data_IF_872159221610
#
_entry.id   IF_872159221610
#
_cell.length_a   1.000
_cell.length_b   1.000
_cell.length_c   1.000
_cell.angle_alpha   90.00
_cell.angle_beta   90.00
_cell.angle_gamma   90.00
#
_symmetry.space_group_name_H-M   'P 1'
#
loop_
_entity.id
_entity.type
_entity.pdbx_description
1 polymer ?
#
# COMPACT_ATOMS: atom_id res chain seq x y z
N UNK A 1 -25.00 -11.84 10.19
CA UNK A 1 -23.92 -12.36 9.77
C UNK A 1 -23.75 -12.34 8.38
N UNK A 2 -23.00 -11.92 7.60
CA UNK A 2 -22.53 -12.19 6.50
C UNK A 2 -23.01 -13.99 6.00
N UNK A 3 -23.48 -14.13 4.70
CA UNK A 3 -24.29 -15.26 4.58
C UNK A 3 -22.28 -15.69 3.60
N UNK A 4 -22.47 -16.61 3.28
CA UNK A 4 -21.03 -17.60 2.69
C UNK A 4 -20.81 -16.53 1.05
N UNK A 5 -21.77 -16.88 0.68
CA UNK A 5 -22.87 -16.07 -0.32
C UNK A 5 -21.90 -14.99 -1.00
N UNK A 6 -22.19 -13.72 0.05
CA UNK A 6 -21.74 -12.83 0.15
C UNK A 6 -20.03 -12.73 0.03
N UNK A 7 -20.21 -12.82 1.40
CA UNK A 7 -18.48 -13.25 1.73
C UNK A 7 -17.59 -13.70 0.21
N UNK A 8 -18.17 -14.88 -0.23
CA UNK A 8 -17.76 -15.00 -1.80
C UNK A 8 -17.63 -14.22 -2.86
N UNK A 9 -18.10 -13.33 -2.69
CA UNK A 9 -18.89 -11.70 -3.86
C UNK A 9 -18.06 -10.59 -3.49
N UNK A 10 -17.80 -10.56 -2.50
CA UNK A 10 -16.96 -9.16 -1.66
C UNK A 10 -15.44 -9.72 -1.77
N UNK A 11 -15.50 -10.98 -1.48
CA UNK A 11 -13.90 -11.71 -1.47
C UNK A 11 -13.05 -11.24 -2.55
N UNK A 12 -13.82 -11.99 -3.88
CA UNK A 12 -13.69 -11.40 -5.26
C UNK A 12 -13.30 -10.48 -6.19
N UNK A 13 -13.66 -9.07 -4.91
CA UNK A 13 -13.75 -7.79 -5.67
C UNK A 13 -12.64 -7.42 -5.91
N UNK A 14 -11.64 -7.08 -7.15
CA UNK A 14 -10.30 -6.51 -7.24
C UNK A 14 -10.39 -4.83 -7.02
N UNK A 15 -11.17 -4.27 -6.78
CA UNK A 15 -11.07 -2.68 -6.11
C UNK A 15 -11.23 -2.27 -7.34
N UNK A 16 -11.19 -2.63 -8.75
CA UNK A 16 -11.01 -2.02 -10.37
C UNK A 16 -11.97 -0.49 -10.08
N UNK A 17 -13.24 -0.15 -9.22
CA UNK A 17 -13.67 0.61 -9.48
C UNK A 17 -14.50 0.93 -10.52
N UNK A 18 -14.80 0.25 -11.75
CA UNK A 18 -14.99 0.06 -12.81
C UNK A 18 -16.78 0.10 -12.70
N UNK A 19 -16.92 -0.46 -11.74
CA UNK A 19 -18.92 -0.08 -11.05
C UNK A 19 -19.08 1.67 -10.81
N UNK A 20 -17.99 2.26 -9.87
CA UNK A 20 -17.92 3.73 -10.21
C UNK A 20 -18.38 4.16 -11.03
N UNK A 21 -17.70 4.13 -12.04
CA UNK A 21 -17.48 5.20 -13.57
C UNK A 21 -18.72 4.87 -14.47
N UNK A 22 -19.66 3.23 -14.58
CA UNK A 22 -20.32 3.15 -15.13
C UNK A 22 -21.77 3.04 -14.37
N UNK A 23 -21.66 3.52 -12.99
CA UNK A 23 -22.96 3.65 -12.49
C UNK A 23 -23.96 5.08 -12.82
N UNK A 24 -24.81 4.77 -13.05
CA UNK A 24 -25.75 6.36 -13.34
C UNK A 24 -26.73 6.91 -12.26
N UNK A 25 -26.56 6.30 -11.29
CA UNK A 25 -26.68 7.04 -9.61
C UNK A 25 -25.55 7.51 -8.95
N UNK A 26 -24.53 7.26 -9.65
CA UNK A 26 -23.07 7.66 -8.32
C UNK A 26 -22.63 7.14 -7.60
N UNK A 27 -23.29 5.67 -7.31
CA UNK A 27 -22.75 5.26 -6.02
C UNK A 27 -21.17 5.33 -6.11
N UNK A 28 -20.91 5.10 -4.84
CA UNK A 28 -19.09 5.09 -4.15
C UNK A 28 -19.55 3.61 -3.91
N UNK A 29 -19.47 2.80 -4.94
CA UNK A 29 -19.08 1.31 -4.56
C UNK A 29 -17.72 1.14 -3.71
N UNK A 30 -16.87 1.95 -3.74
CA UNK A 30 -15.32 1.73 -2.92
C UNK A 30 -15.53 1.96 -1.42
N UNK A 31 -16.26 2.50 -1.26
CA UNK A 31 -16.82 2.67 0.33
C UNK A 31 -17.26 1.88 0.98
N UNK A 32 -18.62 1.23 -0.08
CA UNK A 32 -19.47 -0.11 0.14
C UNK A 32 -18.99 -1.22 0.45
N UNK A 33 -17.67 -1.23 -0.58
CA UNK A 33 -17.24 -2.90 -0.78
C UNK A 33 -16.02 -2.97 0.92
N UNK A 34 -15.16 -1.75 0.70
CA UNK A 34 -14.68 -1.29 1.82
C UNK A 34 -15.46 -1.72 3.30
N UNK A 35 -16.56 -1.58 3.60
CA UNK A 35 -17.61 -1.14 4.68
C UNK A 35 -18.05 -2.41 5.16
N UNK A 36 -18.16 -3.24 3.94
CA UNK A 36 -18.48 -4.52 3.68
C UNK A 36 -17.71 -5.93 4.04
N UNK A 37 -16.40 -5.30 3.96
CA UNK A 37 -15.22 -6.08 4.26
C UNK A 37 -14.88 -5.82 5.63
N UNK A 38 -15.10 -4.96 6.14
CA UNK A 38 -14.89 -4.78 7.55
C UNK A 38 -15.51 -5.24 7.97
N UNK A 39 -16.75 -5.19 7.77
CA UNK A 39 -18.46 -6.01 8.42
C UNK A 39 -17.90 -7.24 8.14
N UNK A 40 -17.74 -8.37 7.20
CA UNK A 40 -17.03 -9.78 7.29
C UNK A 40 -16.17 -10.12 8.28
N UNK A 41 -15.04 -9.32 8.39
CA UNK A 41 -13.61 -9.51 9.19
C UNK A 41 -14.45 -9.64 10.55
N UNK A 42 -15.62 -9.00 11.27
CA UNK A 42 -15.91 -8.75 12.28
C UNK A 42 -16.91 -9.46 12.25
N UNK A 43 -17.41 -10.21 11.72
CA UNK A 43 -18.74 -10.97 12.44
C UNK A 43 -18.98 -12.40 11.17
N UNK A 44 -18.24 -12.49 9.87
CA UNK A 44 -18.07 -13.72 9.61
C UNK A 44 -16.54 -14.42 10.06
N UNK A 45 -17.40 -16.44 10.32
CA UNK A 45 -16.03 -17.27 10.96
C UNK A 45 -15.66 -17.63 9.46
N UNK A 46 -14.30 -17.32 9.27
CA UNK A 46 -13.33 -17.67 8.22
C UNK A 46 -12.75 -19.38 8.64
N UNK A 47 -12.42 -19.96 7.42
CA UNK A 47 -11.97 -20.92 7.96
C UNK A 47 -10.97 -20.88 7.93
N UNK A 48 -9.93 -21.69 8.87
CA UNK A 48 -8.83 -21.73 10.26
C UNK A 48 -7.34 -21.37 8.49
N UNK A 49 -7.55 -21.80 7.73
CA UNK A 49 -6.06 -21.64 6.50
C UNK A 49 -6.62 -20.52 5.94
N UNK A 50 -7.96 -19.96 5.60
CA UNK A 50 -7.86 -18.61 5.07
C UNK A 50 -7.95 -17.60 5.95
N UNK A 51 -8.20 -17.48 6.66
CA UNK A 51 -7.75 -16.71 8.49
C UNK A 51 -6.64 -16.42 8.39
N UNK A 52 -5.53 -17.49 8.54
CA UNK A 52 -4.26 -17.56 8.41
C UNK A 52 -3.21 -16.91 7.80
N UNK A 53 -3.56 -17.35 6.30
CA UNK A 53 -2.83 -16.80 5.43
C UNK A 53 -3.14 -15.16 4.98
N UNK A 54 -4.63 -14.79 5.35
CA UNK A 54 -5.26 -12.94 5.88
C UNK A 54 -3.87 -12.71 6.69
N UNK A 55 -3.86 -12.95 7.64
CA UNK A 55 -3.17 -12.80 8.60
C UNK A 55 -1.47 -12.71 8.72
N UNK A 56 -1.57 -13.49 7.77
CA UNK A 56 0.55 -13.62 7.36
C UNK A 56 0.87 -12.39 6.78
N UNK A 57 -0.25 -12.38 5.44
CA UNK A 57 -0.27 -11.37 4.33
C UNK A 57 -0.49 -9.80 5.72
N UNK A 58 -1.06 -9.55 5.83
CA UNK A 58 -1.43 -8.53 7.04
C UNK A 58 -0.36 -8.40 7.78
N UNK A 59 0.66 -9.16 8.31
CA UNK A 59 1.10 -9.03 9.18
C UNK A 59 2.89 -9.20 8.47
N UNK A 60 3.01 -8.88 7.48
CA UNK A 60 3.91 -9.33 6.69
C UNK A 60 4.46 -8.23 5.47
N UNK A 61 3.27 -8.33 4.62
CA UNK A 61 3.38 -7.34 3.13
C UNK A 61 3.18 -6.14 3.40
N UNK A 62 2.79 -4.92 4.90
CA UNK A 62 2.47 -4.29 4.33
C UNK A 62 4.23 -3.57 5.23
N UNK A 63 5.23 -4.63 5.39
CA UNK A 63 6.37 -4.50 6.02
C UNK A 63 7.56 -4.83 5.22
N UNK A 64 8.35 -3.49 4.70
CA UNK A 64 9.29 -4.07 2.89
C UNK A 64 10.98 -4.93 3.88
N UNK A 65 10.70 -5.12 5.39
CA UNK A 65 11.78 -5.85 5.80
C UNK A 65 11.55 -7.46 6.30
N UNK A 66 10.44 -7.60 6.13
CA UNK A 66 9.49 -8.67 6.79
C UNK A 66 9.24 -9.16 5.39
N UNK A 67 8.47 -8.67 4.20
CA UNK A 67 8.26 -8.84 3.08
C UNK A 67 9.72 -9.66 2.48
N UNK A 68 10.77 -9.03 2.75
CA UNK A 68 11.89 -9.25 2.15
C UNK A 68 12.36 -10.60 2.63
N UNK A 69 12.24 -10.53 4.02
CA UNK A 69 12.28 -12.15 4.79
C UNK A 69 11.80 -13.22 4.26
N UNK A 70 10.88 -13.03 3.96
CA UNK A 70 9.83 -13.86 3.85
C UNK A 70 10.20 -14.25 2.07
N UNK A 71 10.77 -13.08 1.38
CA UNK A 71 10.83 -13.70 0.14
C UNK A 71 12.24 -14.63 0.19
N UNK A 72 13.11 -14.67 0.77
CA UNK A 72 14.40 -14.36 1.02
C UNK A 72 14.00 -16.44 0.71
N UNK A 73 12.73 -16.82 2.03
CA UNK A 73 13.05 -18.32 2.60
C UNK A 73 11.96 -18.60 1.34
N UNK A 74 11.16 -18.09 0.89
CA UNK A 74 10.51 -18.52 -0.26
C UNK A 74 11.33 -18.49 -1.57
N UNK A 75 12.92 -18.17 -1.58
CA UNK A 75 13.43 -18.43 -2.51
C UNK A 75 14.25 -20.21 -2.44
N UNK A 76 14.53 -19.93 -1.11
CA UNK A 76 14.49 -21.06 -1.04
C UNK A 76 13.71 -22.62 -1.17
N UNK A 77 12.64 -21.96 -0.44
CA UNK A 77 11.10 -23.17 -0.46
C UNK A 77 10.85 -23.53 -2.21
N UNK A 78 11.61 -22.49 -2.99
CA UNK A 78 11.93 -23.31 -4.68
C UNK A 78 12.11 -24.55 -4.61
N UNK A 79 12.97 -25.21 -3.85
CA UNK A 79 13.49 -26.58 -4.51
C UNK A 79 12.84 -27.46 -3.91
N UNK A 80 11.90 -26.79 -2.91
CA UNK A 80 11.08 -28.28 -2.49
C UNK A 80 9.50 -28.13 -3.10
N UNK A 81 9.21 -26.94 -4.13
CA UNK A 81 8.10 -26.61 -5.25
C UNK A 81 7.53 -28.23 -5.61
N UNK A 82 8.16 -29.53 -6.29
CA UNK A 82 7.31 -30.37 -6.49
C UNK A 82 6.58 -31.16 -5.65
N UNK A 83 6.83 -31.22 -4.00
CA UNK A 83 6.35 -31.85 -3.17
C UNK A 83 5.34 -31.35 -2.73
N UNK A 84 4.89 -29.48 -2.77
CA UNK A 84 4.31 -28.40 -1.91
C UNK A 84 3.14 -28.90 -2.91
N UNK A 85 1.83 -28.07 -2.02
CA UNK A 85 0.59 -28.46 -2.71
C UNK A 85 0.24 -26.98 -3.84
N UNK A 86 -0.63 -27.58 -4.48
CA UNK A 86 -0.57 -26.62 -5.86
C UNK A 86 -0.52 -25.17 -5.57
N UNK A 87 -1.55 -24.37 -4.69
CA UNK A 87 -1.13 -22.98 -3.70
C UNK A 87 -0.42 -22.71 -3.83
N UNK A 88 0.21 -23.66 -2.71
CA UNK A 88 1.65 -23.00 -2.29
C UNK A 88 2.86 -22.77 -3.92
N UNK A 89 2.80 -23.57 -4.02
CA UNK A 89 3.88 -23.56 -5.38
C UNK A 89 3.22 -22.77 -6.34
N UNK A 90 1.81 -22.22 -6.43
CA UNK A 90 1.40 -20.72 -7.43
C UNK A 90 1.60 -19.65 -6.51
N UNK A 91 2.15 -19.12 -5.25
CA UNK A 91 2.53 -18.14 -4.54
C UNK A 91 4.36 -18.18 -4.46
N UNK A 92 4.71 -19.27 -4.53
CA UNK A 92 6.09 -19.46 -4.55
C UNK A 92 6.55 -19.02 -6.02
N UNK A 93 5.84 -19.43 -6.83
CA UNK A 93 5.89 -19.05 -8.79
C UNK A 93 6.28 -17.04 -8.75
N UNK A 94 5.33 -16.70 -7.70
CA UNK A 94 5.13 -15.41 -7.71
C UNK A 94 6.73 -14.88 -6.95
N UNK A 95 7.03 -15.71 -6.33
CA UNK A 95 8.46 -15.32 -5.64
C UNK A 95 9.80 -14.34 -6.47
N UNK A 96 10.17 -12.95 -6.75
CA UNK A 96 11.30 -12.73 -7.48
C UNK A 96 12.65 -13.90 -7.56
N UNK A 97 13.10 -13.95 -8.82
CA UNK A 97 14.70 -15.12 -8.82
C UNK A 97 15.56 -13.94 -8.99
N UNK A 98 15.53 -12.59 -8.59
CA UNK A 98 16.51 -11.45 -8.70
C UNK A 98 16.86 -10.99 -7.37
N UNK A 99 17.78 -10.99 -7.16
CA UNK A 99 18.09 -10.32 -5.73
C UNK A 99 17.38 -8.70 -5.44
N UNK A 100 17.03 -8.95 -4.30
CA UNK A 100 16.00 -7.62 -3.53
C UNK A 100 16.63 -6.71 -3.26
N UNK A 101 16.63 -5.37 -3.54
CA UNK A 101 16.68 -4.50 -3.64
C UNK A 101 17.00 -4.17 -1.75
N UNK A 102 17.49 -2.99 -1.33
CA UNK A 102 17.58 -2.86 0.24
C UNK A 102 16.39 -1.62 0.20
N UNK A 103 15.37 -1.76 1.08
CA UNK A 103 14.17 -0.94 1.26
C UNK A 103 14.51 0.74 1.41
N UNK A 104 13.87 1.35 1.13
CA UNK A 104 13.58 3.06 1.48
C UNK A 104 13.04 3.31 2.73
N UNK A 105 13.21 2.31 3.81
CA UNK A 105 12.63 2.72 5.13
C UNK A 105 13.24 2.82 6.11
N UNK A 106 14.52 3.36 5.66
CA UNK A 106 15.14 3.82 6.89
C UNK A 106 15.97 5.22 7.01
N UNK A 107 14.19 6.03 7.28
CA UNK A 107 14.85 7.50 7.48
C UNK A 107 14.33 8.18 6.47
N UNK A 108 14.37 9.79 6.54
CA UNK A 108 14.37 10.29 5.55
C UNK A 108 15.52 10.60 4.53
N UNK A 109 15.37 10.44 3.34
CA UNK A 109 15.82 10.55 2.04
C UNK A 109 15.67 11.33 0.92
N UNK A 110 16.43 12.16 0.13
CA UNK A 110 16.45 13.18 -0.33
C UNK A 110 17.67 12.90 -1.56
N UNK A 111 16.64 13.00 -2.66
CA UNK A 111 17.49 13.14 -4.15
C UNK A 111 17.82 14.68 -4.52
N UNK A 112 18.56 15.32 -4.72
CA UNK A 112 18.51 16.90 -5.21
C UNK A 112 18.36 16.63 -6.83
N UNK A 113 17.85 17.94 -7.29
CA UNK A 113 17.68 18.09 -8.73
C UNK A 113 18.77 18.00 -9.54
N UNK A 114 18.81 17.53 -10.59
CA UNK A 114 19.80 17.92 -11.20
C UNK A 114 19.88 19.25 -12.06
N UNK A 115 20.63 20.48 -11.14
CA UNK A 115 20.43 21.37 -11.85
C UNK A 115 19.74 22.66 -10.52
N UNK A 116 19.13 23.68 -11.13
CA UNK A 116 17.88 24.76 -10.19
C UNK A 116 17.22 23.61 -10.03
N UNK A 117 16.50 23.36 -8.85
CA UNK A 117 15.51 22.84 -8.28
C UNK A 117 14.14 23.88 -8.98
N UNK A 118 13.39 23.44 -9.35
CA UNK A 118 12.11 23.56 -10.02
C UNK A 118 10.52 23.62 -9.18
N UNK A 119 10.78 22.56 -8.38
CA UNK A 119 9.83 21.77 -7.57
C UNK A 119 10.47 20.55 -6.82
N UNK A 120 9.69 20.63 -5.15
CA UNK A 120 10.18 19.53 -4.76
C UNK A 120 8.92 18.27 -4.32
N UNK A 121 9.12 17.34 -4.25
CA UNK A 121 7.76 16.14 -4.76
C UNK A 121 7.95 14.76 -3.25
N UNK A 122 7.33 14.63 -2.85
CA UNK A 122 7.27 13.86 -1.95
C UNK A 122 7.07 12.30 -3.17
N UNK A 123 7.92 11.52 -2.36
CA UNK A 123 7.72 10.37 -3.30
C UNK A 123 7.43 9.25 -2.28
N UNK A 124 6.23 8.68 -2.54
CA UNK A 124 5.96 7.08 -1.05
C UNK A 124 6.33 6.03 -2.03
N UNK A 125 7.49 5.23 -1.33
CA UNK A 125 8.26 4.21 -2.07
C UNK A 125 7.46 2.75 -2.53
N UNK A 126 6.37 2.48 -1.44
CA UNK A 126 5.33 1.45 -1.57
C UNK A 126 5.99 0.47 -0.52
N UNK A 127 5.03 -0.31 -0.47
CA UNK A 127 5.25 -1.48 0.53
C UNK A 127 6.15 -2.97 -0.18
N UNK A 128 5.51 -3.52 -1.20
CA UNK A 128 5.44 -4.62 -1.75
C UNK A 128 6.44 -4.13 -3.17
N UNK A 129 6.20 -2.87 -3.90
CA UNK A 129 7.11 -2.95 -4.99
C UNK A 129 8.41 -2.63 -4.48
N UNK A 130 9.07 -1.90 -3.44
CA UNK A 130 10.32 -1.73 -2.98
C UNK A 130 11.20 -3.32 -2.88
N UNK A 131 10.64 -4.07 -2.76
CA UNK A 131 11.31 -5.52 -2.53
C UNK A 131 11.01 -6.31 -3.79
N UNK A 132 9.37 -6.27 -5.02
CA UNK A 132 9.69 -7.22 -6.32
C UNK A 132 10.12 -6.04 -7.27
N UNK A 133 10.03 -4.49 -7.12
CA UNK A 133 10.17 -4.35 -8.30
C UNK A 133 10.92 -2.91 -7.96
N UNK A 134 11.67 -2.74 -7.32
CA UNK A 134 12.60 -1.17 -6.52
C UNK A 134 13.25 -0.23 -8.04
N UNK A 135 13.24 -1.24 -9.02
CA UNK A 135 13.20 -0.23 -10.63
C UNK A 135 12.81 0.67 -10.76
N UNK A 136 11.40 0.43 -10.38
CA UNK A 136 10.14 1.35 -10.47
C UNK A 136 10.38 2.82 -9.86
N UNK A 137 10.94 2.80 -8.37
CA UNK A 137 11.41 3.58 -7.83
C UNK A 137 12.39 4.28 -8.43
N UNK A 138 13.97 3.71 -8.57
CA UNK A 138 15.00 4.08 -9.00
C UNK A 138 14.36 4.77 -10.45
N UNK A 139 13.83 4.21 -11.32
CA UNK A 139 13.52 5.22 -12.93
C UNK A 139 12.60 6.25 -12.54
N UNK A 140 11.64 6.30 -11.48
CA UNK A 140 11.16 7.66 -10.99
C UNK A 140 11.87 8.70 -9.92
N UNK A 141 12.62 8.37 -9.21
CA UNK A 141 13.87 9.16 -8.89
C UNK A 141 14.81 9.71 -9.89
N UNK A 142 15.44 8.71 -10.60
CA UNK A 142 16.15 9.62 -11.89
C UNK A 142 14.98 10.18 -13.05
N UNK A 143 14.09 9.99 -13.21
CA UNK A 143 13.13 10.81 -14.31
C UNK A 143 12.80 11.96 -13.52
N UNK A 144 12.21 12.14 -12.37
CA UNK A 144 12.08 13.68 -11.24
C UNK A 144 13.23 14.51 -11.15
N UNK A 145 14.35 14.12 -10.71
CA UNK A 145 15.47 15.01 -10.44
C UNK A 145 16.17 14.91 -12.17
N UNK A 146 15.80 14.30 -13.15
CA UNK A 146 16.63 14.78 -14.02
C UNK A 146 15.53 16.21 -14.87
N UNK A 147 14.56 16.17 -14.65
CA UNK A 147 13.52 17.23 -14.99
C UNK A 147 13.77 18.55 -13.56
N UNK A 148 14.40 18.22 -12.97
CA UNK A 148 14.83 19.48 -11.99
C UNK A 148 14.38 19.52 -10.98
N UNK A 149 13.38 18.26 -10.82
CA UNK A 149 12.51 18.29 -8.90
C UNK A 149 13.43 17.39 -7.90
N UNK A 150 13.37 17.95 -6.73
CA UNK A 150 13.83 17.55 -5.76
C UNK A 150 12.75 16.19 -5.40
N UNK A 151 13.41 15.13 -4.96
CA UNK A 151 12.36 13.95 -4.67
C UNK A 151 12.79 13.67 -2.99
N UNK A 152 11.89 13.57 -2.60
CA UNK A 152 12.00 13.47 -0.98
C UNK A 152 10.89 11.67 -0.77
N UNK A 153 11.90 11.13 0.28
CA UNK A 153 11.43 9.64 0.99
C UNK A 153 11.53 10.50 1.99
N UNK A 154 9.73 10.78 3.16
CA UNK A 154 9.42 11.01 4.05
C UNK A 154 9.74 10.27 5.39
N UNK A 155 10.66 10.49 6.14
CA UNK A 155 11.10 9.67 7.64
C UNK A 155 9.52 9.55 8.29
N UNK A 156 9.17 7.79 8.80
CA UNK A 156 7.61 7.29 8.68
C UNK A 156 6.82 7.12 7.70
N UNK A 157 7.21 7.25 6.11
CA UNK A 157 6.52 6.65 5.23
C UNK A 157 6.69 5.71 5.25
N UNK A 158 5.44 4.57 5.19
CA UNK A 158 4.74 3.40 4.88
C UNK A 158 3.88 2.64 3.86
N UNK A 159 3.89 1.94 4.25
CA UNK A 159 2.65 0.93 3.39
C UNK A 159 1.40 2.54 3.59
N UNK A 160 1.09 2.52 2.18
CA UNK A 160 -0.56 3.10 2.13
C UNK A 160 -1.79 2.51 2.85
N UNK A 161 -1.62 1.35 3.51
CA UNK A 161 -3.04 1.12 4.05
C UNK A 161 -3.55 0.14 3.29
N UNK A 162 -3.80 0.04 2.02
CA UNK A 162 -4.77 -0.88 0.80
C UNK A 162 -5.05 -2.26 1.38
N UNK A 163 -3.92 -2.71 1.38
CA UNK A 163 -3.98 -4.12 1.62
C UNK A 163 -4.73 -4.80 2.87
N UNK A 164 -4.26 -4.23 3.92
CA UNK A 164 -4.89 -4.07 5.44
C UNK A 164 -6.52 -3.66 4.99
N UNK A 165 -6.75 -2.65 4.54
CA UNK A 165 -7.88 -2.18 4.30
C UNK A 165 -8.69 -3.17 3.40
N UNK A 166 -8.33 -3.61 1.89
CA UNK A 166 -9.31 -4.65 1.38
C UNK A 166 -9.06 -5.60 2.13
N UNK A 167 -8.30 -6.47 3.12
CA UNK A 167 -8.35 -7.60 3.86
C UNK A 167 -9.93 -6.85 5.27
N UNK A 168 -10.25 -5.99 5.45
CA UNK A 168 -10.82 -5.38 6.36
C UNK A 168 -10.75 -5.51 7.46
N UNK A 169 -9.09 -5.20 7.31
CA UNK A 169 -8.39 -4.86 8.62
C UNK A 169 -8.45 -3.37 9.43
N UNK A 170 -9.34 -2.74 9.67
CA UNK A 170 -9.69 -1.16 9.19
C UNK A 170 -8.59 -0.46 10.19
N UNK A 171 -8.27 -1.22 11.50
CA UNK A 171 -7.37 -0.68 12.47
C UNK A 171 -6.28 -0.57 11.93
N UNK A 172 -5.50 -1.73 11.52
CA UNK A 172 -4.54 -1.39 10.65
C UNK A 172 -4.34 -0.81 9.40
N UNK A 173 -5.38 -0.76 8.75
CA UNK A 173 -5.33 0.68 7.58
C UNK A 173 -5.39 1.49 8.14
N UNK A 174 -5.75 2.49 8.76
CA UNK A 174 -5.79 3.32 9.56
C UNK A 174 -4.57 4.33 10.12
N UNK A 175 -3.86 2.88 11.36
CA UNK A 175 -2.93 3.11 11.68
C UNK A 175 -1.44 3.78 10.80
N UNK A 176 -1.73 2.60 9.22
CA UNK A 176 -0.74 3.16 8.19
C UNK A 176 -1.02 4.30 7.64
N UNK A 177 -2.26 4.63 7.46
CA UNK A 177 -2.62 6.16 7.16
C UNK A 177 -2.31 7.04 7.72
N UNK A 178 -2.55 6.91 9.61
CA UNK A 178 -1.92 7.95 10.46
C UNK A 178 -0.64 8.22 10.48
N UNK A 179 -0.07 7.41 10.10
CA UNK A 179 1.74 7.34 10.04
C UNK A 179 2.20 8.18 8.75
N UNK A 180 1.65 7.95 7.77
CA UNK A 180 1.76 8.14 6.53
C UNK A 180 1.27 10.14 6.44
N UNK A 181 0.52 10.61 7.27
CA UNK A 181 0.03 11.76 7.31
C UNK A 181 0.75 12.94 8.27
N UNK A 182 1.07 12.02 9.29
CA UNK A 182 2.17 12.80 9.77
C UNK A 182 3.67 12.84 9.13
N UNK A 183 3.98 11.82 8.95
CA UNK A 183 5.44 12.00 8.58
C UNK A 183 5.23 12.85 7.19
N UNK A 184 4.29 12.77 6.06
CA UNK A 184 4.15 13.97 5.09
C UNK A 184 3.73 15.61 5.38
N UNK A 185 2.58 15.41 6.39
CA UNK A 185 2.64 16.65 6.80
C UNK A 185 3.90 17.73 7.55
N UNK A 186 4.79 16.85 8.15
CA UNK A 186 6.05 17.66 8.53
C UNK A 186 6.89 17.77 7.39
N UNK A 187 6.70 17.42 5.96
CA UNK A 187 7.81 17.90 4.73
C UNK A 187 6.66 18.76 4.44
N UNK A 188 5.71 18.86 4.11
CA UNK A 188 4.68 20.11 3.65
C UNK A 188 4.66 21.07 4.46
N UNK A 189 4.49 21.27 5.51
CA UNK A 189 4.83 22.08 6.94
C UNK A 189 6.12 23.12 6.80
N UNK A 190 7.09 22.06 6.19
CA UNK A 190 8.39 22.16 6.75
C UNK A 190 9.08 23.11 5.64
N UNK A 191 9.84 24.20 6.32
CA UNK A 191 10.62 25.50 5.47
C UNK A 191 10.61 25.39 4.13
N UNK A 192 11.15 24.14 3.64
CA UNK A 192 11.49 23.97 1.81
C UNK A 192 9.69 23.62 1.60
N UNK A 193 8.68 23.46 1.94
CA UNK A 193 7.31 22.82 1.93
C UNK A 193 7.38 21.61 0.58
N UNK A 194 6.25 21.31 0.15
CA UNK A 194 6.13 19.47 -0.88
C UNK A 194 4.92 20.36 -2.07
N UNK A 195 5.94 20.57 -3.53
CA UNK A 195 4.50 20.52 -4.22
C UNK A 195 3.43 19.47 -4.18
N UNK A 196 3.84 18.50 -4.53
CA UNK A 196 3.01 17.50 -4.39
C UNK A 196 3.69 15.80 -4.22
N UNK A 197 2.66 14.96 -3.73
CA UNK A 197 2.66 13.82 -3.55
C UNK A 197 2.71 12.77 -5.01
N UNK A 198 4.06 11.73 -5.13
CA UNK A 198 4.45 11.12 -6.08
C UNK A 198 3.76 9.57 -5.72
N UNK A 199 3.09 9.27 -6.08
CA UNK A 199 2.52 7.61 -6.15
C UNK A 199 2.45 6.73 -7.49
N UNK A 200 3.69 5.98 -7.60
CA UNK A 200 3.86 5.22 -9.40
C UNK A 200 3.30 3.95 -8.70
N UNK A 201 2.61 3.24 -8.14
CA UNK A 201 1.96 2.29 -7.99
C UNK A 201 -0.34 2.87 -7.65
N UNK A 202 -0.99 2.06 -8.73
CA UNK A 202 -1.99 2.69 -9.08
C UNK A 202 -3.22 2.04 -8.07
N UNK A 203 -2.99 1.12 -7.07
CA UNK A 203 -4.13 1.00 -6.27
C UNK A 203 -2.93 1.16 -4.46
N UNK A 204 -2.06 2.06 -4.71
CA UNK A 204 -1.80 2.48 -3.28
C UNK A 204 -2.09 3.96 -3.82
N UNK A 205 -2.18 5.02 -5.48
CA UNK A 205 -2.87 6.22 -5.93
C UNK A 205 -4.10 6.40 -5.23
N UNK A 206 -5.04 5.21 -5.21
CA UNK A 206 -6.52 5.16 -5.07
C UNK A 206 -6.53 5.25 -3.59
N UNK A 207 -6.07 4.65 -2.25
CA UNK A 207 -6.00 4.61 -1.37
C UNK A 207 -5.50 6.14 -0.66
N UNK A 208 -4.25 6.22 -1.42
CA UNK A 208 -3.53 7.54 -0.74
C UNK A 208 -4.54 9.10 -0.80
N UNK A 209 -5.67 8.75 -2.12
CA UNK A 209 -6.69 10.20 -2.27
C UNK A 209 -7.46 10.30 -1.48
N UNK A 210 -7.97 8.99 -1.01
CA UNK A 210 -9.06 8.79 -0.13
C UNK A 210 -8.50 9.14 1.41
N UNK A 211 -7.69 9.59 1.45
CA UNK A 211 -6.95 9.33 2.74
C UNK A 211 -8.01 10.33 4.12
N UNK A 212 -8.38 11.43 2.93
CA UNK A 212 -9.21 12.21 4.22
C UNK A 212 -10.95 11.62 4.61
N UNK A 213 -11.18 10.61 3.39
CA UNK A 213 -11.95 10.38 3.95
C UNK A 213 -12.09 9.08 5.19
N UNK A 214 -10.80 8.14 4.89
CA UNK A 214 -10.72 7.33 6.09
C UNK A 214 -10.31 7.57 7.35
N UNK A 215 -10.26 9.08 7.43
CA UNK A 215 -9.75 9.77 8.65
C UNK A 215 -10.35 11.00 8.50
N UNK A 216 -12.05 11.10 8.52
CA UNK A 216 -12.63 12.21 8.52
C UNK A 216 -13.08 12.07 10.01
N UNK A 217 -13.13 11.17 10.80
CA UNK A 217 -13.45 11.33 12.31
C UNK A 217 -12.25 11.10 12.85
N UNK A 218 -11.17 11.21 12.24
CA UNK A 218 -9.89 11.21 13.25
C UNK A 218 -9.85 12.69 13.64
N UNK A 219 -9.88 12.86 15.06
CA UNK A 219 -9.75 14.37 16.02
C UNK A 219 -8.44 14.87 15.59
N UNK A 220 -7.51 14.38 15.32
CA UNK A 220 -5.82 14.99 15.42
C UNK A 220 -5.70 15.24 14.18
N UNK A 221 -6.13 14.91 13.07
CA UNK A 221 -5.86 13.56 11.41
C UNK A 221 -6.69 14.24 10.35
N UNK A 222 -7.72 14.87 11.12
CA UNK A 222 -8.71 14.95 9.52
C UNK A 222 -8.50 16.09 8.48
N UNK A 223 -8.02 16.84 9.38
CA UNK A 223 -7.79 17.94 8.43
C UNK A 223 -6.12 17.93 7.25
N UNK A 224 -5.74 16.87 8.37
CA UNK A 224 -4.34 17.15 7.91
C UNK A 224 -4.59 16.03 6.18
N UNK A 225 -5.36 15.07 6.54
CA UNK A 225 -5.16 13.88 5.50
C UNK A 225 -6.57 14.39 4.62
N UNK A 226 -7.43 15.86 4.49
CA UNK A 226 -7.83 16.42 3.83
C UNK A 226 -7.25 17.23 3.08
N UNK A 227 -6.24 17.38 2.96
CA UNK A 227 -5.28 18.05 2.22
C UNK A 227 -4.18 17.24 1.31
N UNK A 228 -4.25 16.44 1.62
CA UNK A 228 -3.50 15.22 0.73
C UNK A 228 -3.87 14.12 -0.12
#
# INVERSE_FOLDING_TARGET
PASEKVVKHVDRCLSCLSCMTTCPSGVNYMHLVDHARTHIENTYTRPFFDRKVRDLLAAVMPYPRRFRALMWLAAIGKLFAPVLPQRLRAMLALAPSTPMSRPLDAGRIVWPAAGTRKKRVLLMPGCVQQVLAARINDATVRLLTRLGHEVVVADGSGCCGALTHHLGKEDLAHQAVRNNVRAWTGEIDGADGIDAIVVNASGCGTTVKDYGFMLRGDADLADAAAKI
#
